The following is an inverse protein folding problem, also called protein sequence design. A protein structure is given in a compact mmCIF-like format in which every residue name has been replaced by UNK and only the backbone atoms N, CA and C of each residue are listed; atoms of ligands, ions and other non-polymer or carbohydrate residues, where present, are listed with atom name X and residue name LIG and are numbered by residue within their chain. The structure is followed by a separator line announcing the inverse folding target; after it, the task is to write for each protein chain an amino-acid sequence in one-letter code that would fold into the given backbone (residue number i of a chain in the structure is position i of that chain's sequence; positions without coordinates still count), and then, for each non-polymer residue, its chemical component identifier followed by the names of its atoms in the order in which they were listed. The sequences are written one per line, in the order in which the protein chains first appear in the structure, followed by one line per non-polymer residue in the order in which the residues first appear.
data_IF_737505729559
#
_entry.id   IF_737505729559
#
_cell.length_a   1.000
_cell.length_b   1.000
_cell.length_c   1.000
_cell.angle_alpha   90.00
_cell.angle_beta   90.00
_cell.angle_gamma   90.00
#
_symmetry.space_group_name_H-M   'P 1'
#
loop_
_entity.id
_entity.type
_entity.pdbx_description
1 polymer ?
#
# COMPACT_ATOMS: atom_id res chain seq x y z
N UNK A 1 -31.75 37.76 -37.05
CA UNK A 1 -31.17 36.70 -37.01
C UNK A 1 -29.89 36.84 -36.73
N UNK A 2 -29.42 38.13 -36.66
CA UNK A 2 -27.80 38.17 -36.32
C UNK A 2 -27.48 38.30 -34.86
N UNK A 3 -28.45 38.76 -34.05
CA UNK A 3 -27.74 38.52 -32.58
C UNK A 3 -28.47 37.02 -31.66
N UNK A 4 -29.15 36.26 -32.44
CA UNK A 4 -29.17 34.73 -31.90
C UNK A 4 -28.43 33.87 -32.50
N UNK A 5 -27.72 34.36 -33.47
CA UNK A 5 -26.59 33.49 -34.08
C UNK A 5 -25.45 33.61 -33.09
N UNK A 6 -25.19 35.27 -32.63
CA UNK A 6 -24.13 34.98 -31.71
C UNK A 6 -24.33 34.39 -30.17
N UNK A 7 -25.46 34.18 -29.66
CA UNK A 7 -25.92 33.86 -28.97
C UNK A 7 -25.57 32.26 -28.54
N UNK A 8 -26.07 31.66 -29.67
CA UNK A 8 -25.95 30.28 -29.82
C UNK A 8 -24.83 29.99 -29.94
N UNK A 9 -24.11 30.64 -30.50
CA UNK A 9 -22.13 30.64 -30.58
C UNK A 9 -21.49 30.69 -29.45
N UNK A 10 -22.09 31.68 -28.50
CA UNK A 10 -21.34 31.52 -27.31
C UNK A 10 -21.59 30.73 -26.36
N UNK A 11 -23.12 30.15 -26.59
CA UNK A 11 -23.75 28.69 -25.34
C UNK A 11 -23.11 27.48 -25.96
N UNK A 12 -22.57 27.76 -27.21
CA UNK A 12 -22.00 26.08 -27.90
C UNK A 12 -20.66 26.05 -27.07
N UNK A 13 -20.17 27.45 -27.47
CA UNK A 13 -18.16 27.61 -26.90
C UNK A 13 -18.38 27.39 -25.30
N UNK A 14 -19.42 27.89 -24.45
CA UNK A 14 -19.48 27.52 -23.18
C UNK A 14 -19.56 25.69 -22.98
N UNK A 15 -20.71 25.27 -23.71
CA UNK A 15 -21.13 23.81 -23.55
C UNK A 15 -19.36 22.75 -23.84
N UNK A 16 -18.97 23.29 -24.91
CA UNK A 16 -17.54 22.19 -24.70
C UNK A 16 -16.67 22.73 -24.04
N UNK A 17 -16.79 24.36 -23.46
CA UNK A 17 -15.62 24.23 -22.15
C UNK A 17 -15.97 23.55 -20.90
N UNK A 18 -17.46 23.48 -21.04
CA UNK A 18 -17.65 22.51 -19.68
C UNK A 18 -17.29 21.17 -19.76
N UNK A 19 -17.48 20.41 -21.20
CA UNK A 19 -17.38 19.12 -21.52
C UNK A 19 -15.94 19.01 -21.32
N UNK A 20 -14.88 19.68 -21.56
CA UNK A 20 -13.53 19.61 -21.80
C UNK A 20 -12.92 19.88 -20.60
N UNK A 21 -13.64 20.48 -19.71
CA UNK A 21 -13.38 20.42 -18.36
C UNK A 21 -13.95 19.48 -17.29
N UNK A 22 -15.13 18.63 -17.63
CA UNK A 22 -15.73 17.33 -16.69
C UNK A 22 -14.73 16.02 -17.69
N UNK A 23 -14.09 16.49 -19.04
CA UNK A 23 -13.31 15.32 -19.32
C UNK A 23 -12.25 15.20 -18.82
N UNK A 24 -11.32 16.39 -18.79
CA UNK A 24 -10.64 16.84 -17.44
C UNK A 24 -10.53 16.01 -16.30
N UNK A 25 -11.83 16.54 -15.76
CA UNK A 25 -11.54 16.38 -14.04
C UNK A 25 -12.05 14.83 -14.09
N UNK A 26 -13.03 13.85 -14.97
CA UNK A 26 -12.96 12.53 -14.87
C UNK A 26 -12.10 11.60 -15.17
N UNK A 27 -10.75 12.09 -16.31
CA UNK A 27 -9.32 11.38 -16.61
C UNK A 27 -8.38 11.64 -15.00
N UNK A 28 -8.37 13.22 -14.44
CA UNK A 28 -8.00 13.48 -13.11
C UNK A 28 -7.97 12.35 -12.12
N UNK A 29 -9.48 11.92 -12.14
CA UNK A 29 -10.05 11.07 -10.80
C UNK A 29 -9.31 9.72 -11.43
N UNK A 30 -9.30 9.07 -12.49
CA UNK A 30 -9.04 7.73 -13.29
C UNK A 30 -7.46 7.45 -12.89
N UNK A 31 -6.77 8.90 -12.81
CA UNK A 31 -4.75 8.73 -12.74
C UNK A 31 -5.04 8.80 -11.69
N UNK A 32 -5.58 9.63 -10.82
CA UNK A 32 -5.72 9.22 -8.75
C UNK A 32 -5.77 7.81 -9.04
N UNK A 33 -7.28 7.46 -9.08
CA UNK A 33 -7.15 6.11 -8.40
C UNK A 33 -6.41 4.89 -9.35
N UNK A 34 -5.87 5.18 -10.16
CA UNK A 34 -4.69 4.05 -11.18
C UNK A 34 -3.58 4.07 -10.32
N UNK A 35 -2.67 4.97 -10.23
CA UNK A 35 -1.78 5.44 -8.84
C UNK A 35 -2.03 5.37 -7.44
N UNK A 36 -2.98 6.00 -7.31
CA UNK A 36 -3.28 6.32 -5.44
C UNK A 36 -4.46 5.19 -5.07
N UNK A 37 -5.45 4.37 -5.62
CA UNK A 37 -6.40 3.75 -5.55
C UNK A 37 -5.88 2.39 -4.55
N UNK A 38 -6.69 1.80 -3.82
CA UNK A 38 -6.74 0.79 -3.15
C UNK A 38 -5.03 -0.21 -3.65
N UNK A 39 -5.97 -0.92 -5.02
CA UNK A 39 -4.79 -1.21 -5.80
C UNK A 39 -3.91 -1.08 -7.24
N UNK A 40 -3.59 0.43 -6.89
CA UNK A 40 -3.30 1.36 -7.82
C UNK A 40 -1.68 0.84 -7.30
N UNK A 41 -0.97 1.41 -8.83
CA UNK A 41 0.51 0.74 -9.15
C UNK A 41 1.25 1.65 -7.66
N UNK A 42 0.85 2.10 -7.05
CA UNK A 42 2.09 2.90 -5.98
C UNK A 42 1.48 1.59 -4.42
N UNK A 43 0.11 0.86 -4.47
CA UNK A 43 0.23 0.31 -3.41
C UNK A 43 0.99 -0.94 -3.94
N UNK A 44 0.92 -1.50 -5.61
CA UNK A 44 1.32 -2.64 -5.87
C UNK A 44 3.18 -2.80 -6.01
N UNK A 45 3.48 -1.00 -6.09
CA UNK A 45 5.36 -1.30 -6.25
C UNK A 45 5.44 -1.69 -4.10
N UNK A 46 4.73 -0.85 -3.35
CA UNK A 46 4.90 -0.98 -1.97
C UNK A 46 5.16 -2.90 -1.61
N UNK A 47 3.59 -3.22 -2.29
CA UNK A 47 3.88 -4.96 -2.09
C UNK A 47 4.71 -5.46 -2.44
N UNK A 48 5.51 -5.44 -4.06
CA UNK A 48 6.86 -5.81 -4.44
C UNK A 48 7.59 -5.34 -3.67
N UNK A 49 7.98 -4.42 -3.01
CA UNK A 49 9.07 -4.24 -2.12
C UNK A 49 9.32 -4.71 -0.60
N UNK A 50 7.93 -4.88 -0.43
CA UNK A 50 7.25 -5.64 1.19
C UNK A 50 7.55 -7.10 1.17
N UNK A 51 6.94 -8.06 0.06
CA UNK A 51 7.06 -9.19 0.05
C UNK A 51 8.15 -9.60 0.09
N UNK A 52 9.25 -9.43 -0.17
CA UNK A 52 11.13 -10.29 -0.16
C UNK A 52 11.44 -10.23 1.45
N UNK A 53 10.64 -8.85 1.89
CA UNK A 53 11.29 -8.44 3.27
C UNK A 53 10.27 -9.66 4.33
N UNK A 54 9.08 -9.37 3.78
CA UNK A 54 8.60 -10.73 4.67
C UNK A 54 8.72 -11.89 4.75
N UNK A 55 9.54 -12.11 3.64
CA UNK A 55 9.30 -13.96 3.04
C UNK A 55 10.96 -14.24 3.58
N UNK A 56 11.61 -13.22 3.59
CA UNK A 56 13.24 -13.08 4.53
C UNK A 56 13.16 -13.52 6.11
N UNK A 57 12.04 -12.70 6.51
CA UNK A 57 11.50 -12.82 8.23
C UNK A 57 10.82 -14.45 8.33
N UNK A 58 10.21 -14.58 7.33
CA UNK A 58 9.56 -15.44 7.53
C UNK A 58 9.92 -16.86 8.01
N UNK A 59 11.10 -16.80 6.48
CA UNK A 59 12.08 -18.25 6.85
C UNK A 59 13.16 -17.97 7.77
N UNK A 60 13.76 -16.67 8.22
CA UNK A 60 14.16 -16.72 9.58
C UNK A 60 13.79 -17.07 10.61
N UNK A 61 12.40 -16.75 10.99
CA UNK A 61 11.57 -17.13 11.87
C UNK A 61 11.26 -18.66 11.75
N UNK A 62 11.39 -19.26 10.68
CA UNK A 62 10.55 -20.67 10.47
C UNK A 62 11.69 -21.37 10.92
N UNK A 63 13.27 -20.96 10.65
CA UNK A 63 14.51 -21.75 10.65
C UNK A 63 14.93 -21.50 12.19
N UNK A 64 14.51 -20.47 12.91
CA UNK A 64 15.28 -20.59 14.16
C UNK A 64 13.70 -21.80 14.98
N UNK A 65 12.68 -21.64 14.80
CA UNK A 65 11.90 -22.12 15.30
C UNK A 65 12.20 -23.98 15.02
N UNK A 66 12.51 -24.42 14.08
CA UNK A 66 12.93 -25.80 13.63
C UNK A 66 14.36 -26.09 14.32
N UNK A 67 14.99 -25.06 14.61
CA UNK A 67 16.05 -25.59 15.67
C UNK A 67 16.20 -25.69 17.19
N UNK A 68 15.08 -24.65 17.57
CA UNK A 68 14.90 -24.70 18.75
C UNK A 68 13.51 -25.66 19.18
N UNK A 69 13.08 -26.19 18.34
CA UNK A 69 12.21 -26.99 18.85
C UNK A 69 10.36 -25.87 19.21
N UNK A 70 10.56 -24.61 18.53
CA UNK A 70 9.61 -23.94 18.80
C UNK A 70 8.12 -24.34 17.96
N UNK A 71 7.11 -24.69 18.97
CA UNK A 71 5.78 -24.61 18.12
C UNK A 71 5.03 -23.63 17.39
N UNK A 72 5.24 -22.78 17.97
CA UNK A 72 4.81 -21.26 17.95
C UNK A 72 5.24 -20.47 17.87
N UNK A 73 5.79 -19.20 16.97
CA UNK A 73 5.97 -17.94 17.19
C UNK A 73 5.36 -17.40 16.84
N UNK A 74 4.65 -16.23 18.11
CA UNK A 74 3.75 -15.04 17.80
C UNK A 74 4.39 -14.00 17.69
N UNK A 75 3.82 -12.62 16.94
CA UNK A 75 4.71 -11.65 16.89
C UNK A 75 3.26 -10.85 17.59
N UNK A 76 4.32 -10.13 18.96
CA UNK A 76 3.68 -9.30 19.84
C UNK A 76 2.87 -7.96 19.63
N UNK A 77 3.81 -7.37 18.45
CA UNK A 77 2.70 -6.41 18.03
C UNK A 77 1.46 -6.60 17.73
N UNK A 78 0.97 -7.35 17.22
CA UNK A 78 -0.28 -7.80 16.19
C UNK A 78 -0.95 -8.59 17.36
N UNK A 79 -0.39 -9.11 18.46
CA UNK A 79 -1.29 -10.38 19.26
C UNK A 79 -2.14 -8.67 19.90
N UNK A 80 -3.26 -8.89 19.70
CA UNK A 80 -4.59 -8.18 20.78
C UNK A 80 -4.78 -8.95 21.88
N UNK A 81 -4.24 -10.00 22.10
CA UNK A 81 -4.36 -10.79 23.75
C UNK A 81 -3.06 -11.19 25.15
N UNK A 82 -1.92 -10.21 24.08
CA UNK A 82 -0.76 -10.98 25.08
C UNK A 82 -0.71 -9.47 25.95
N UNK A 83 -0.94 -9.62 27.24
CA UNK A 83 -0.75 -8.72 28.14
C UNK A 83 0.53 -8.90 28.79
N UNK A 84 1.52 -9.54 29.06
CA UNK A 84 2.73 -10.10 29.27
C UNK A 84 3.16 -11.22 28.73
N UNK A 85 4.27 -11.21 28.49
CA UNK A 85 5.58 -12.05 27.68
C UNK A 85 6.71 -11.81 28.29
N UNK A 86 7.45 -12.84 29.21
CA UNK A 86 9.04 -13.04 29.18
C UNK A 86 9.57 -12.13 28.22
N UNK A 87 10.62 -11.44 29.32
CA UNK A 87 11.68 -11.17 27.42
C UNK A 87 12.27 -12.57 27.27
N UNK A 88 12.78 -13.45 28.24
CA UNK A 88 12.89 -14.69 28.07
C UNK A 88 12.46 -15.35 26.91
N UNK A 89 11.30 -15.29 26.35
CA UNK A 89 11.12 -15.43 24.87
C UNK A 89 10.63 -15.24 23.84
N UNK A 90 11.35 -13.85 23.96
CA UNK A 90 11.78 -12.89 22.57
C UNK A 90 13.12 -13.38 22.04
N UNK A 91 12.88 -13.94 20.81
CA UNK A 91 13.52 -14.24 19.84
C UNK A 91 14.44 -13.51 18.34
N UNK A 92 13.50 -11.68 19.09
CA UNK A 92 13.80 -10.94 18.10
C UNK A 92 15.46 -10.64 17.44
N UNK A 93 16.14 -10.72 18.26
CA UNK A 93 17.51 -10.58 18.32
C UNK A 93 18.12 -11.92 17.61
N UNK A 94 17.53 -13.15 17.86
CA UNK A 94 18.20 -13.72 17.40
C UNK A 94 17.66 -13.71 15.84
N UNK A 95 16.15 -13.44 15.14
CA UNK A 95 16.03 -12.81 13.78
C UNK A 95 16.59 -12.19 13.25
N UNK A 96 17.54 -10.85 13.98
CA UNK A 96 17.72 -10.18 13.78
C UNK A 96 19.25 -10.52 13.27
N UNK A 97 20.12 -11.56 13.75
CA UNK A 97 21.36 -11.74 14.09
C UNK A 97 20.86 -12.77 12.38
N UNK A 98 20.22 -13.45 12.80
CA UNK A 98 20.04 -14.51 11.71
C UNK A 98 19.88 -13.71 9.85
N UNK A 99 19.48 -12.39 9.73
CA UNK A 99 18.99 -12.09 8.89
C UNK A 99 20.63 -10.74 8.69
N UNK A 100 21.17 -10.84 9.49
CA UNK A 100 22.63 -10.09 9.85
C UNK A 100 22.53 -8.70 9.82
N UNK A 101 21.63 -8.51 10.73
CA UNK A 101 21.68 -6.93 11.22
C UNK A 101 22.29 -6.93 12.75
N UNK A 102 23.04 -7.97 13.21
CA UNK A 102 23.81 -8.41 14.58
C UNK A 102 25.08 -6.69 14.65
N UNK A 103 24.28 -5.52 15.60
CA UNK A 103 25.63 -4.97 16.03
C UNK A 103 26.60 -5.49 17.03
#
# INVERSE_FOLDING_TARGET
PWQSQIASLSETRRGKKEEEIVAKEKSAAELRRKYFGPEGELYKKRESLMQPIQDEIYNAVKEIATQNGYAVVVDRASASSIIFASPSIDVSNEVLAKLGYSN
#
